data_IF_012958811162
#
_entry.id   IF_012958811162
#
_cell.length_a   1.000
_cell.length_b   1.000
_cell.length_c   1.000
_cell.angle_alpha   90.00
_cell.angle_beta   90.00
_cell.angle_gamma   90.00
#
_symmetry.space_group_name_H-M   'P 1'
#
loop_
_entity.id
_entity.type
_entity.pdbx_description
1 polymer ?
#
# COMPACT_ATOMS: atom_id res chain seq x y z
N UNK A 1 -5.36 6.78 18.84
CA UNK A 1 -5.57 8.25 18.77
C UNK A 1 -4.37 8.75 18.14
N UNK A 2 -3.29 8.64 18.08
CA UNK A 2 -2.27 8.93 16.94
C UNK A 2 -2.82 9.25 15.95
N UNK A 3 -3.26 8.45 15.05
CA UNK A 3 -3.34 8.13 13.32
C UNK A 3 -4.66 10.01 13.00
N UNK A 4 -5.45 9.78 14.23
CA UNK A 4 -6.40 10.65 13.59
C UNK A 4 -6.36 11.96 14.06
N UNK A 5 -4.51 12.30 15.51
CA UNK A 5 -3.87 13.68 15.97
C UNK A 5 -3.30 14.07 14.63
N UNK A 6 -2.38 13.05 13.92
CA UNK A 6 -1.58 13.71 12.85
C UNK A 6 -2.93 13.60 11.36
N UNK A 7 -3.70 13.06 11.14
CA UNK A 7 -4.67 13.09 10.50
C UNK A 7 -5.08 15.25 10.28
N UNK A 8 -5.54 15.18 11.78
CA UNK A 8 -6.00 16.15 11.49
C UNK A 8 -5.30 17.43 11.93
N UNK A 9 -4.08 17.04 12.06
CA UNK A 9 -3.14 18.15 11.98
C UNK A 9 -2.75 18.47 10.12
N UNK A 10 -2.65 17.55 9.89
CA UNK A 10 -2.34 17.47 8.53
C UNK A 10 -3.74 17.91 7.66
N UNK A 11 -4.62 18.22 7.99
CA UNK A 11 -5.63 18.84 7.35
C UNK A 11 -5.74 19.89 7.77
N UNK A 12 -5.13 20.34 8.85
CA UNK A 12 -5.34 22.19 9.36
C UNK A 12 -4.23 23.16 9.05
N UNK A 13 -3.03 22.12 8.20
CA UNK A 13 -1.99 22.63 7.69
C UNK A 13 -2.54 22.96 6.39
N UNK A 14 -3.19 21.67 5.70
CA UNK A 14 -3.37 21.96 4.12
C UNK A 14 -4.37 22.62 3.64
N UNK A 15 -4.92 22.65 4.86
CA UNK A 15 -6.59 23.91 4.73
C UNK A 15 -5.65 25.68 4.83
N UNK A 16 -4.71 25.72 5.45
CA UNK A 16 -3.91 27.15 5.98
C UNK A 16 -3.22 27.52 4.37
N UNK A 17 -2.26 26.14 4.10
CA UNK A 17 -1.57 26.23 2.43
C UNK A 17 -2.72 26.67 1.19
N UNK A 18 -3.54 26.69 1.65
CA UNK A 18 -4.65 26.21 0.08
C UNK A 18 -5.90 27.14 0.28
N UNK A 19 -6.17 27.86 1.38
CA UNK A 19 -7.12 28.58 1.34
C UNK A 19 -7.41 29.89 0.49
N UNK A 20 -8.43 30.44 0.08
CA UNK A 20 -8.68 31.05 -1.25
C UNK A 20 -8.07 31.53 -2.72
N UNK A 21 -7.40 30.45 -2.78
CA UNK A 21 -7.38 30.48 -4.20
C UNK A 21 -6.68 29.32 -4.84
N UNK A 22 -7.46 28.01 -4.71
CA UNK A 22 -6.87 26.65 -4.85
C UNK A 22 -6.52 26.50 -6.41
N UNK A 23 -7.84 27.29 -7.56
CA UNK A 23 -7.11 26.73 -8.87
C UNK A 23 -6.09 27.68 -9.49
N UNK A 24 -5.67 29.00 -8.67
CA UNK A 24 -4.80 29.91 -9.38
C UNK A 24 -3.37 28.93 -8.78
N UNK A 25 -3.44 28.87 -7.75
CA UNK A 25 -1.82 28.78 -6.89
C UNK A 25 -1.71 27.16 -7.17
N UNK A 26 -2.35 26.09 -7.62
CA UNK A 26 -2.79 24.79 -7.89
C UNK A 26 -2.55 25.33 -9.27
N UNK A 27 -2.55 25.37 -10.08
CA UNK A 27 -1.60 25.73 -11.79
C UNK A 27 -0.18 26.59 -11.36
N UNK A 28 -0.10 26.52 -10.74
CA UNK A 28 1.30 27.33 -10.87
C UNK A 28 2.41 25.91 -9.78
N UNK A 29 1.84 25.90 -8.97
CA UNK A 29 2.62 25.51 -7.30
C UNK A 29 2.41 24.10 -7.53
N UNK A 30 1.19 23.07 -8.48
CA UNK A 30 0.93 21.69 -8.14
C UNK A 30 1.64 21.25 -7.87
N UNK A 31 2.17 21.12 -9.34
CA UNK A 31 3.35 20.08 -10.10
C UNK A 31 4.43 20.02 -8.66
N UNK A 32 5.08 20.89 -8.07
CA UNK A 32 6.34 21.08 -7.12
C UNK A 32 5.36 20.29 -5.77
N UNK A 33 3.73 20.60 -5.43
CA UNK A 33 3.06 19.91 -4.20
C UNK A 33 3.27 18.49 -4.50
N UNK A 34 2.33 17.94 -5.40
CA UNK A 34 2.44 16.68 -5.76
C UNK A 34 3.66 16.30 -5.65
N UNK A 35 4.65 16.23 -6.49
CA UNK A 35 6.32 16.41 -6.62
C UNK A 35 6.53 15.46 -5.15
N UNK A 36 6.21 16.65 -4.20
CA UNK A 36 6.86 16.09 -2.46
C UNK A 36 5.45 15.53 -2.11
N UNK A 37 4.35 15.27 -2.71
CA UNK A 37 3.41 14.10 -2.03
C UNK A 37 3.54 12.78 -2.25
N UNK A 38 4.16 13.06 -3.95
CA UNK A 38 3.92 11.74 -4.42
C UNK A 38 5.34 11.16 -3.95
N UNK A 39 6.65 11.56 -3.84
CA UNK A 39 7.91 11.21 -3.38
C UNK A 39 7.65 10.66 -2.06
N UNK A 40 6.98 11.36 -0.76
CA UNK A 40 6.60 10.67 0.73
C UNK A 40 6.19 9.15 0.59
N UNK A 41 4.81 9.63 -0.31
CA UNK A 41 4.36 8.26 -1.01
C UNK A 41 5.72 7.05 -1.11
N UNK A 42 5.99 7.26 -2.40
CA UNK A 42 7.04 6.39 -2.62
C UNK A 42 8.19 6.07 -1.88
N UNK A 43 8.65 7.11 -0.65
CA UNK A 43 9.95 6.93 0.48
C UNK A 43 9.11 6.08 1.13
N UNK A 44 7.94 5.87 1.57
CA UNK A 44 6.68 5.07 2.81
C UNK A 44 7.13 3.76 2.13
N UNK A 45 6.99 3.47 0.09
CA UNK A 45 6.43 2.39 -0.28
C UNK A 45 7.75 1.44 -0.51
N UNK A 46 9.00 1.93 -1.17
CA UNK A 46 10.26 1.74 -1.02
C UNK A 46 10.89 1.15 0.05
N UNK A 47 10.40 2.30 0.93
CA UNK A 47 11.87 2.00 2.37
C UNK A 47 11.00 0.89 3.50
N UNK A 48 9.78 1.34 3.35
CA UNK A 48 8.92 0.62 4.51
C UNK A 48 8.39 -0.57 3.51
N UNK A 49 7.89 -0.47 2.60
CA UNK A 49 7.58 -1.41 2.17
C UNK A 49 8.40 -2.57 1.09
N UNK A 50 9.24 -2.32 0.94
CA UNK A 50 10.77 -3.25 0.36
C UNK A 50 11.06 -3.89 1.63
N UNK A 51 11.05 -3.59 2.64
CA UNK A 51 11.14 -4.35 4.49
C UNK A 51 10.74 -5.67 4.53
N UNK A 52 11.18 -6.61 4.65
CA UNK A 52 10.31 -7.57 4.73
C UNK A 52 9.68 -8.47 3.16
N UNK A 53 10.22 -7.52 2.20
CA UNK A 53 9.86 -8.25 0.67
C UNK A 53 10.22 -9.64 0.51
N UNK A 54 9.45 -10.53 -0.13
CA UNK A 54 10.48 -12.20 -0.26
C UNK A 54 10.95 -11.93 -1.62
N UNK A 55 10.87 -10.59 -2.13
CA UNK A 55 11.46 -10.56 -3.90
C UNK A 55 12.62 -8.97 -3.61
N UNK A 56 12.85 -8.76 -2.62
CA UNK A 56 13.80 -8.06 -2.15
C UNK A 56 15.10 -8.53 -1.67
N UNK A 57 16.31 -8.76 -2.28
CA UNK A 57 17.37 -9.71 -1.83
C UNK A 57 18.24 -8.46 -0.92
N UNK A 58 18.78 -9.04 -0.14
CA UNK A 58 19.50 -8.38 0.95
C UNK A 58 20.14 -7.13 0.92
N UNK A 59 21.20 -7.51 -0.13
CA UNK A 59 21.33 -6.78 -1.24
C UNK A 59 21.10 -5.53 -1.68
N UNK A 60 20.00 -5.48 -2.23
CA UNK A 60 19.35 -4.61 -2.98
C UNK A 60 18.80 -3.44 -1.82
N UNK A 61 17.83 -4.20 -0.49
CA UNK A 61 17.53 -3.48 0.62
C UNK A 61 18.96 -2.68 1.45
N UNK A 62 20.27 -3.26 1.11
CA UNK A 62 21.36 -2.48 1.99
C UNK A 62 21.99 -1.26 1.00
N UNK A 63 21.49 -1.33 -0.60
CA UNK A 63 21.60 -0.16 -1.56
C UNK A 63 20.71 0.62 -1.76
N UNK A 64 19.81 0.47 -1.63
CA UNK A 64 18.27 1.46 -1.16
C UNK A 64 18.32 2.12 0.20
N UNK A 65 18.94 1.82 1.12
CA UNK A 65 19.05 2.35 2.40
C UNK A 65 20.27 3.07 2.50
N UNK A 66 21.27 2.59 1.73
CA UNK A 66 22.25 3.88 1.48
C UNK A 66 21.83 5.17 0.14
N UNK A 67 21.85 4.37 -0.51
CA UNK A 67 20.95 5.72 -1.98
C UNK A 67 19.92 6.54 -1.22
N UNK A 68 19.28 6.66 0.17
CA UNK A 68 17.63 6.58 -0.10
C UNK A 68 17.61 8.13 -0.41
N UNK A 69 18.27 9.05 -0.07
CA UNK A 69 18.59 10.45 -0.18
C UNK A 69 18.26 10.48 -1.63
N UNK A 70 19.88 10.39 -2.75
CA UNK A 70 19.63 10.20 -3.80
C UNK A 70 18.41 9.85 -4.69
N UNK A 71 17.69 8.37 -4.37
CA UNK A 71 16.54 8.48 -4.81
C UNK A 71 15.56 9.05 -4.44
N UNK A 72 15.24 9.17 -3.50
CA UNK A 72 14.22 10.38 -2.96
C UNK A 72 14.32 11.67 -3.79
N UNK A 73 15.24 12.02 -4.00
CA UNK A 73 15.85 13.49 -4.97
C UNK A 73 15.46 13.21 -5.90
N UNK A 74 15.91 11.86 -7.07
CA UNK A 74 15.43 11.53 -7.98
C UNK A 74 13.98 11.75 -8.15
N UNK A 75 13.54 10.55 -7.52
CA UNK A 75 12.14 10.19 -7.59
C UNK A 75 10.77 11.59 -7.45
N UNK A 76 11.72 13.05 -6.52
CA UNK A 76 11.23 13.82 -6.73
C UNK A 76 11.16 14.88 -7.96
N UNK A 77 12.28 14.87 -8.46
CA UNK A 77 12.62 15.46 -9.91
C UNK A 77 12.04 14.56 -10.83
N UNK A 78 11.96 13.56 -10.80
CA UNK A 78 10.83 12.87 -11.96
C UNK A 78 9.62 13.03 -11.67
N UNK A 79 8.93 13.17 -10.76
CA UNK A 79 7.54 13.00 -10.34
C UNK A 79 7.20 14.52 -10.54
N UNK A 80 7.61 15.04 -10.40
CA UNK A 80 7.84 16.60 -10.63
C UNK A 80 7.51 17.24 -12.32
N UNK A 81 8.75 16.46 -12.69
CA UNK A 81 8.53 17.09 -13.99
C UNK A 81 7.29 16.30 -14.62
N UNK A 82 6.93 15.09 -14.44
CA UNK A 82 6.27 14.32 -14.94
C UNK A 82 4.71 15.09 -14.82
N UNK A 83 4.66 15.36 -13.52
CA UNK A 83 3.26 16.18 -13.28
C UNK A 83 3.08 17.44 -14.14
N UNK A 84 4.45 18.03 -14.06
CA UNK A 84 4.38 19.42 -14.83
C UNK A 84 3.87 19.28 -16.07
N UNK A 85 4.46 18.28 -16.64
CA UNK A 85 4.16 17.80 -18.09
C UNK A 85 2.96 17.19 -18.19
N UNK A 86 2.01 16.06 -17.42
CA UNK A 86 0.72 15.83 -17.57
C UNK A 86 -0.21 17.30 -17.24
N UNK A 87 0.20 18.07 -16.40
CA UNK A 87 -0.72 19.37 -16.47
C UNK A 87 -0.68 20.06 -18.05
N UNK A 88 0.44 20.40 -18.22
CA UNK A 88 0.48 20.84 -19.22
C UNK A 88 -0.08 20.73 -20.49
N UNK A 89 0.10 19.64 -20.78
CA UNK A 89 -0.64 18.63 -22.20
C UNK A 89 -1.64 18.08 -22.01
N UNK A 90 -2.11 17.32 -20.90
CA UNK A 90 -3.32 16.38 -21.02
C UNK A 90 -4.03 17.69 -19.95
N UNK A 91 -4.17 19.05 -18.82
CA UNK A 91 -4.54 19.99 -18.30
C UNK A 91 -5.08 19.13 -16.97
N UNK A 92 -4.54 17.87 -16.62
CA UNK A 92 -4.63 16.70 -15.48
C UNK A 92 -4.86 17.72 -13.60
N UNK A 93 -5.13 17.70 -13.29
CA UNK A 93 -5.00 18.88 -12.25
C UNK A 93 -3.98 17.71 -10.76
N UNK A 94 -3.37 18.19 -10.28
CA UNK A 94 -1.77 17.54 -9.64
C UNK A 94 -2.52 16.86 -8.43
N UNK A 95 -3.43 17.52 -7.60
CA UNK A 95 -4.10 16.95 -6.38
C UNK A 95 -5.07 15.54 -6.86
N UNK A 96 -5.79 15.81 -8.13
CA UNK A 96 -6.31 14.02 -8.67
C UNK A 96 -5.11 12.93 -8.46
N UNK A 97 -3.61 13.81 -9.35
CA UNK A 97 -2.59 12.48 -9.25
C UNK A 97 -2.45 12.06 -7.86
N UNK A 98 -2.13 12.96 -7.01
CA UNK A 98 -2.06 12.94 -5.69
C UNK A 98 -2.99 11.61 -4.92
N UNK A 99 -4.06 12.11 -4.84
CA UNK A 99 -5.12 11.20 -4.60
C UNK A 99 -5.16 9.58 -5.33
N UNK A 100 -4.95 9.71 -6.42
CA UNK A 100 -4.55 8.77 -6.95
C UNK A 100 -3.61 7.79 -6.34
N UNK A 101 -2.71 7.84 -6.36
CA UNK A 101 -1.31 7.55 -6.12
C UNK A 101 -1.34 7.32 -4.60
N UNK A 102 -2.31 8.23 -3.32
CA UNK A 102 -2.57 7.80 -2.28
C UNK A 102 -3.51 6.58 -1.81
N UNK A 103 -4.67 6.65 -2.49
CA UNK A 103 -5.43 5.57 -2.97
C UNK A 103 -4.66 4.23 -3.34
N UNK A 104 -3.97 4.48 -4.33
CA UNK A 104 -3.24 2.99 -5.15
C UNK A 104 -2.35 2.59 -3.38
N UNK A 105 -1.39 2.94 -2.83
CA UNK A 105 -0.72 2.76 -1.99
C UNK A 105 -1.95 2.32 -0.64
N UNK A 106 -2.53 2.79 -0.41
CA UNK A 106 -3.88 2.41 0.63
C UNK A 106 -3.86 1.01 0.34
N UNK A 107 -4.66 0.80 -0.89
CA UNK A 107 -5.05 -0.36 -1.50
C UNK A 107 -4.07 -1.28 -1.63
N UNK A 108 -2.95 -1.32 -1.94
CA UNK A 108 -1.50 -1.93 -2.15
C UNK A 108 -1.10 -2.59 -0.41
N UNK A 109 -1.34 -1.57 0.65
CA UNK A 109 -1.07 -1.44 2.00
C UNK A 109 -1.95 -2.78 2.53
N UNK A 110 -3.70 -2.37 2.27
CA UNK A 110 -4.85 -3.37 2.51
C UNK A 110 -4.50 -4.90 1.42
N UNK A 111 -3.94 -4.90 0.29
CA UNK A 111 -3.80 -6.12 -0.13
C UNK A 111 -2.85 -7.25 0.15
N UNK A 112 -1.93 -6.60 0.82
CA UNK A 112 -0.78 -7.47 1.43
C UNK A 112 -0.97 -7.76 2.08
N UNK A 113 -1.24 -6.89 3.55
CA UNK A 113 -2.15 -7.37 4.68
C UNK A 113 -3.27 -8.55 4.71
N UNK A 114 -4.21 -8.59 3.96
CA UNK A 114 -5.10 -9.65 3.40
C UNK A 114 -4.41 -10.94 2.91
N UNK A 115 -3.31 -10.85 2.19
CA UNK A 115 -2.84 -11.34 1.31
C UNK A 115 -2.42 -12.55 2.27
N UNK A 116 -1.31 -11.95 2.88
CA UNK A 116 -0.80 -12.72 4.38
C UNK A 116 -1.84 -13.41 5.08
N UNK A 117 -2.73 -13.14 5.82
CA UNK A 117 -3.85 -13.50 6.44
C UNK A 117 -4.88 -14.44 5.57
N UNK A 118 -5.13 -14.30 4.23
CA UNK A 118 -5.54 -15.38 3.92
C UNK A 118 -4.77 -16.51 3.60
N UNK A 119 -3.67 -16.23 3.33
CA UNK A 119 -2.75 -17.86 2.81
C UNK A 119 -2.38 -17.89 4.15
N UNK A 120 -1.61 -17.09 5.26
CA UNK A 120 -0.41 -17.48 6.71
C UNK A 120 -1.05 -18.85 7.23
N UNK A 121 -2.47 -19.29 7.46
CA UNK A 121 -2.90 -20.27 8.07
C UNK A 121 -2.90 -21.41 6.88
N UNK A 122 -3.08 -21.47 5.90
CA UNK A 122 -3.05 -22.56 4.76
C UNK A 122 -0.98 -23.02 4.84
N UNK A 123 -0.36 -22.02 4.42
CA UNK A 123 0.88 -21.86 4.56
C UNK A 123 1.68 -22.84 5.64
N UNK A 124 1.21 -22.46 6.98
CA UNK A 124 1.43 -22.45 8.41
C UNK A 124 1.37 -24.09 8.93
N UNK A 125 0.35 -24.37 8.22
CA UNK A 125 -0.59 -25.93 8.11
C UNK A 125 0.31 -26.80 7.55
N UNK A 126 0.51 -26.91 5.91
CA UNK A 126 1.45 -27.20 4.94
C UNK A 126 2.81 -27.85 5.53
N UNK A 127 2.97 -26.42 5.99
CA UNK A 127 4.75 -26.28 6.80
C UNK A 127 4.76 -27.48 8.38
N UNK A 128 3.58 -27.34 8.94
CA UNK A 128 3.95 -27.81 10.10
C UNK A 128 3.30 -29.66 9.93
N UNK A 129 3.21 -29.91 8.57
CA UNK A 129 2.93 -30.96 8.19
C UNK A 129 4.42 -31.99 7.17
N UNK A 130 4.98 -30.93 6.62
CA UNK A 130 6.06 -31.28 5.92
C UNK A 130 7.31 -31.50 7.22
N UNK A 131 6.94 -30.72 8.09
CA UNK A 131 8.09 -30.49 9.60
C UNK A 131 7.90 -32.03 10.16
N UNK A 132 6.88 -32.24 10.39
CA UNK A 132 6.08 -33.36 11.25
C UNK A 132 6.85 -34.77 10.01
N UNK A 133 6.46 -35.09 9.07
CA UNK A 133 6.90 -36.07 8.00
C UNK A 133 8.27 -36.32 8.01
N UNK A 134 9.03 -34.89 8.33
CA UNK A 134 10.55 -34.65 8.12
C UNK A 134 11.09 -35.68 9.32
N UNK A 135 10.41 -35.25 10.77
CA UNK A 135 10.88 -35.81 11.83
C UNK A 135 10.64 -37.20 12.39
N UNK A 136 9.78 -37.81 11.50
CA UNK A 136 9.61 -39.12 11.79
C UNK A 136 8.87 -39.42 13.04
N UNK A 137 8.59 -38.64 13.82
CA UNK A 137 8.06 -38.60 15.41
C UNK A 137 6.66 -39.45 15.63
N UNK A 138 5.73 -39.59 15.90
CA UNK A 138 4.57 -39.53 16.20
C UNK A 138 4.00 -38.38 16.76
N UNK A 139 2.75 -38.25 16.05
CA UNK A 139 1.64 -37.16 15.68
C UNK A 139 1.94 -36.30 17.45
N UNK A 140 1.53 -37.42 18.47
CA UNK A 140 1.29 -36.69 19.83
C UNK A 140 2.51 -36.31 20.23
N UNK A 141 3.75 -36.64 19.89
CA UNK A 141 5.43 -36.37 20.24
C UNK A 141 5.93 -35.05 19.59
N UNK A 142 5.08 -34.39 18.38
CA UNK A 142 6.04 -33.57 18.03
C UNK A 142 5.64 -32.15 18.77
N UNK A 143 6.57 -31.35 19.02
CA UNK A 143 6.58 -29.94 19.88
C UNK A 143 6.79 -29.24 18.09
N UNK A 144 5.76 -28.41 18.63
CA UNK A 144 5.70 -27.52 17.64
C UNK A 144 6.74 -26.13 17.38
N UNK A 145 8.08 -26.40 18.40
CA UNK A 145 8.86 -25.25 18.60
C UNK A 145 9.41 -24.96 17.40
N UNK A 146 9.11 -25.63 16.51
CA UNK A 146 9.65 -25.46 15.25
C UNK A 146 8.95 -24.69 14.01
N UNK A 147 7.75 -24.33 14.36
CA UNK A 147 7.30 -22.82 14.06
C UNK A 147 6.93 -21.35 14.42
N UNK A 148 7.34 -21.62 15.94
CA UNK A 148 7.72 -20.36 16.43
C UNK A 148 8.61 -19.24 15.57
N UNK A 149 9.33 -19.86 14.70
CA UNK A 149 10.19 -19.05 13.60
C UNK A 149 9.80 -18.43 12.28
N UNK A 150 10.02 -17.71 11.73
CA UNK A 150 9.53 -16.65 10.79
C UNK A 150 9.49 -17.87 9.30
N UNK A 151 8.01 -18.36 9.36
CA UNK A 151 7.96 -19.52 8.04
C UNK A 151 8.28 -18.53 7.23
N UNK A 152 8.82 -19.16 6.10
CA UNK A 152 9.31 -18.24 5.02
C UNK A 152 8.90 -18.81 4.01
N UNK A 153 7.44 -18.58 3.31
CA UNK A 153 6.89 -18.72 2.44
C UNK A 153 7.79 -18.93 1.07
N UNK A 154 7.57 -19.49 0.07
CA UNK A 154 8.18 -19.32 -1.13
C UNK A 154 7.48 -18.56 -1.85
N UNK A 155 8.20 -17.77 -3.05
CA UNK A 155 7.35 -16.15 -3.47
C UNK A 155 6.57 -16.98 -4.51
N UNK A 156 6.46 -17.78 -5.13
CA UNK A 156 5.48 -18.73 -6.41
C UNK A 156 4.09 -19.38 -5.59
N UNK A 157 3.90 -19.57 -4.55
CA UNK A 157 2.91 -19.85 -3.71
C UNK A 157 2.03 -18.26 -3.05
N UNK A 158 2.97 -17.46 -2.76
CA UNK A 158 2.15 -16.14 -2.70
C UNK A 158 1.50 -15.39 -4.05
N UNK A 159 2.46 -15.57 -4.69
CA UNK A 159 2.12 -15.19 -6.39
C UNK A 159 1.23 -15.80 -6.63
N UNK A 160 0.24 -17.19 -6.66
CA UNK A 160 -0.78 -17.54 -7.25
C UNK A 160 -1.87 -16.96 -6.16
N UNK A 161 -1.55 -17.02 -4.84
CA UNK A 161 -2.50 -16.99 -3.58
C UNK A 161 -2.96 -15.45 -3.93
N UNK A 162 -2.02 -14.69 -4.22
CA UNK A 162 -2.66 -13.43 -4.68
C UNK A 162 -3.22 -13.25 -5.98
N UNK A 163 -3.22 -13.88 -7.26
CA UNK A 163 -3.96 -13.97 -7.87
C UNK A 163 -4.94 -15.20 -7.52
N UNK A 164 -5.18 -15.79 -6.94
CA UNK A 164 -6.49 -16.35 -7.04
C UNK A 164 -7.20 -15.40 -6.24
N UNK A 165 -6.60 -14.54 -4.86
CA UNK A 165 -7.60 -13.47 -4.40
C UNK A 165 -8.19 -12.59 -5.42
N UNK A 166 -7.14 -11.90 -6.13
CA UNK A 166 -7.60 -11.15 -7.19
C UNK A 166 -8.75 -11.37 -7.94
N UNK A 167 -8.76 -12.54 -8.78
CA UNK A 167 -9.92 -12.74 -9.49
C UNK A 167 -11.27 -13.60 -8.40
N UNK A 168 -10.57 -14.29 -7.27
CA UNK A 168 -12.24 -14.04 -6.56
C UNK A 168 -13.11 -12.90 -6.12
N UNK A 169 -12.46 -11.86 -5.66
CA UNK A 169 -12.65 -10.44 -5.49
C UNK A 169 -13.19 -9.87 -6.63
N UNK A 170 -13.13 -10.07 -7.98
CA UNK A 170 -13.49 -9.68 -9.14
C UNK A 170 -14.63 -10.36 -9.73
N UNK A 171 -14.97 -11.56 -9.05
CA UNK A 171 -15.85 -12.55 -9.54
C UNK A 171 -17.02 -12.49 -9.05
N UNK A 172 -16.13 -12.47 -7.54
CA UNK A 172 -17.26 -12.51 -6.26
C UNK A 172 -18.48 -11.39 -6.31
N UNK A 173 -19.94 -12.25 -6.77
CA UNK A 173 -21.06 -11.43 -6.59
C UNK A 173 -21.43 -10.54 -5.24
N UNK A 174 -20.85 -11.65 -4.25
CA UNK A 174 -20.53 -11.10 -2.75
C UNK A 174 -19.67 -10.05 -2.12
N UNK A 175 -18.25 -9.83 -2.92
CA UNK A 175 -17.70 -8.74 -2.95
C UNK A 175 -18.56 -7.70 -3.63
N UNK A 176 -18.87 -7.61 -4.57
CA UNK A 176 -19.18 -6.14 -4.97
C UNK A 176 -20.93 -5.99 -4.22
N UNK A 177 -21.93 -6.55 -3.99
CA UNK A 177 -22.33 -6.22 -3.11
C UNK A 177 -22.10 -5.47 -1.85
N UNK A 178 -21.11 -6.14 -1.41
CA UNK A 178 -20.57 -5.38 0.26
C UNK A 178 -20.12 -4.27 -0.35
N UNK A 179 -18.99 -3.86 -1.63
CA UNK A 179 -18.38 -3.06 -1.52
C UNK A 179 -19.59 -1.78 -2.55
N UNK A 180 -20.81 -2.47 -2.83
CA UNK A 180 -22.17 -1.01 -3.39
C UNK A 180 -22.61 -0.94 -2.18
N UNK A 181 -23.10 -1.54 -1.09
CA UNK A 181 -23.37 -1.44 0.48
C UNK A 181 -22.41 -0.73 1.10
N UNK A 182 -21.24 -0.52 1.06
CA UNK A 182 -20.45 0.53 1.44
C UNK A 182 -20.47 1.73 0.91
N UNK A 183 -20.57 1.68 -0.59
CA UNK A 183 -20.67 3.14 -1.26
C UNK A 183 -21.63 3.65 -0.91
N UNK A 184 -22.92 3.48 -1.05
CA UNK A 184 -24.14 4.08 -0.87
C UNK A 184 -24.49 4.25 0.63
N UNK A 185 -23.66 3.76 1.84
CA UNK A 185 -23.89 3.95 3.47
C UNK A 185 -23.00 5.43 3.17
N UNK A 186 -21.90 5.24 2.69
CA UNK A 186 -20.79 6.75 2.36
C UNK A 186 -21.48 7.74 2.04
N UNK A 187 -22.27 7.61 0.75
CA UNK A 187 -23.22 8.43 0.15
C UNK A 187 -24.69 9.26 1.03
N UNK A 188 -25.00 7.99 1.75
CA UNK A 188 -26.08 8.82 2.86
C UNK A 188 -25.90 9.19 4.00
N UNK A 189 -24.61 9.48 4.78
CA UNK A 189 -24.38 10.73 5.33
C UNK A 189 -23.53 11.84 4.95
N UNK A 190 -23.81 12.01 3.57
CA UNK A 190 -23.37 13.36 2.69
C UNK A 190 -24.90 14.02 2.15
N UNK A 191 -26.25 13.26 2.33
CA UNK A 191 -27.15 13.78 1.86
C UNK A 191 -28.64 14.51 2.66
N UNK A 192 -28.19 14.52 4.34
CA UNK A 192 -29.32 14.93 5.03
C UNK A 192 -28.92 16.29 5.59
N UNK A 193 -28.65 17.16 4.66
CA UNK A 193 -28.35 18.81 4.96
C UNK A 193 -28.86 19.71 4.27
N UNK A 194 -30.09 19.72 4.52
CA UNK A 194 -30.75 20.82 3.77
C UNK A 194 -30.57 22.27 4.28
#
# INVERSE_FOLDING_TARGET
ALAFSIGALVQWISRLLFTFHLDRRMRRYGALFAGIAITFIAYFMLVKGLKGSALASDELLGWVKANTTMLMALVFVVVTLAVFALQRTLGLHPLKLVVLAGTFTLAMAFAGNDLVNFVGVPITAFQSYELWKASGVDAHGFMMDQLAGQVRTPTLLLLIAGLVMTVTLWVSGKARKVTDTAVNLGRQGKGEEK
#
